data_IF_990423331977
#
_entry.id   IF_990423331977
#
_cell.length_a   1.000
_cell.length_b   1.000
_cell.length_c   1.000
_cell.angle_alpha   90.00
_cell.angle_beta   90.00
_cell.angle_gamma   90.00
#
_symmetry.space_group_name_H-M   'P 1'
#
loop_
_entity.id
_entity.type
_entity.pdbx_description
1 polymer ?
#
# COMPACT_ATOMS: atom_id res chain seq x y z
N UNK A 1 -44.66 -10.63 13.36
CA UNK A 1 -43.96 -9.98 12.80
C UNK A 1 -43.68 -9.33 12.68
N UNK A 2 -43.48 -10.10 13.15
CA UNK A 2 -42.49 -9.59 12.44
C UNK A 2 -41.56 -9.52 11.93
N UNK A 3 -41.39 -9.15 12.05
CA UNK A 3 -40.53 -9.40 11.60
C UNK A 3 -39.34 -9.13 11.66
N UNK A 4 -39.27 -8.83 11.69
CA UNK A 4 -38.91 -8.45 10.96
C UNK A 4 -38.10 -8.34 11.12
N UNK A 5 -38.59 -8.83 11.26
CA UNK A 5 -37.33 -8.31 11.08
C UNK A 5 -36.84 -8.71 10.31
N UNK A 6 -36.88 -8.57 10.89
CA UNK A 6 -35.98 -8.27 10.09
C UNK A 6 -35.59 -7.94 10.10
N UNK A 7 -35.27 -7.86 10.30
CA UNK A 7 -34.77 -7.77 9.68
C UNK A 7 -33.83 -7.56 10.02
N UNK A 8 -33.55 -7.66 9.49
CA UNK A 8 -33.19 -7.64 9.62
C UNK A 8 -32.75 -7.23 9.34
N UNK A 9 -32.72 -7.97 9.97
CA UNK A 9 -32.03 -7.18 9.08
C UNK A 9 -31.52 -7.74 9.23
N UNK A 10 -31.34 -7.50 9.57
CA UNK A 10 -30.43 -7.59 8.82
C UNK A 10 -29.80 -7.32 8.46
N UNK A 11 -29.97 -7.20 9.20
CA UNK A 11 -28.62 -7.39 7.75
C UNK A 11 -28.38 -7.32 7.99
N UNK A 12 -28.16 -7.37 8.06
CA UNK A 12 -27.71 -6.95 7.51
C UNK A 12 -26.91 -6.77 7.51
N UNK A 13 -26.58 -7.10 7.56
CA UNK A 13 -26.03 -6.77 6.91
C UNK A 13 -25.47 -6.55 6.73
N UNK A 14 -25.00 -6.52 6.49
CA UNK A 14 -24.72 -6.79 6.04
C UNK A 14 -23.96 -6.39 5.81
N UNK A 15 -23.68 -6.25 5.70
CA UNK A 15 -23.09 -5.83 5.22
C UNK A 15 -22.48 -5.60 5.16
N UNK A 16 -22.39 -6.02 4.89
CA UNK A 16 -21.02 -6.09 4.67
C UNK A 16 -20.66 -5.64 4.71
N UNK A 17 -20.12 -5.95 3.97
CA UNK A 17 -20.19 -5.53 3.39
C UNK A 17 -19.72 -4.76 2.82
N UNK A 18 -19.65 -5.52 2.59
CA UNK A 18 -19.40 -4.31 1.20
C UNK A 18 -17.91 -3.98 1.66
N UNK A 19 -17.31 -3.99 2.81
CA UNK A 19 -16.30 -3.67 3.47
C UNK A 19 -15.31 -3.67 2.32
N UNK A 20 -14.97 -5.15 1.62
CA UNK A 20 -14.15 -5.65 0.88
C UNK A 20 -13.74 -4.53 -0.73
N UNK A 21 -15.23 -4.20 -1.11
CA UNK A 21 -14.43 -3.15 -2.07
C UNK A 21 -14.30 -1.54 -1.79
N UNK A 22 -14.23 -1.70 -0.51
CA UNK A 22 -13.22 -0.26 -0.51
C UNK A 22 -11.45 -0.61 -0.08
N UNK A 23 -11.10 -1.72 -0.23
CA UNK A 23 -9.72 -1.89 -0.82
C UNK A 23 -9.40 -1.45 -1.89
N UNK A 24 -8.29 -0.76 -1.92
CA UNK A 24 -7.87 -0.54 -3.29
C UNK A 24 -6.04 -0.52 -3.02
N UNK A 25 -5.49 -0.71 -4.73
CA UNK A 25 -4.29 -1.33 -4.49
C UNK A 25 -3.83 -0.02 -5.00
N UNK A 26 -2.24 0.57 -4.47
CA UNK A 26 -1.37 1.86 -4.14
C UNK A 26 -0.11 1.01 -4.62
N UNK A 27 0.56 1.59 -6.05
CA UNK A 27 1.59 1.35 -6.15
C UNK A 27 2.89 2.82 -5.56
N UNK A 28 3.86 2.38 -5.12
CA UNK A 28 4.56 3.37 -4.01
C UNK A 28 5.89 2.63 -5.52
N UNK A 29 6.46 3.67 -5.91
CA UNK A 29 7.50 3.50 -6.84
C UNK A 29 9.35 4.21 -6.13
N UNK A 30 10.13 3.50 -5.91
CA UNK A 30 10.96 4.43 -5.24
C UNK A 30 12.13 3.99 -6.01
N UNK A 31 13.66 5.28 -6.17
CA UNK A 31 14.38 5.05 -7.30
C UNK A 31 15.40 5.74 -6.49
N UNK A 32 16.57 4.83 -5.82
CA UNK A 32 17.52 5.27 -5.37
C UNK A 32 18.31 4.28 -6.05
N UNK A 33 19.89 4.86 -5.30
CA UNK A 33 21.26 4.10 -6.30
C UNK A 33 21.10 2.43 -6.01
N UNK A 34 21.99 2.05 -7.07
CA UNK A 34 21.73 0.91 -6.44
C UNK A 34 22.43 0.19 -5.82
N UNK A 35 22.91 0.96 -5.22
CA UNK A 35 24.40 0.56 -3.94
C UNK A 35 23.22 0.41 -2.65
N UNK A 36 22.07 1.06 -2.78
CA UNK A 36 21.15 1.54 -1.54
C UNK A 36 19.92 -0.18 -1.46
N UNK A 37 19.60 -0.25 -3.03
CA UNK A 37 18.98 -1.04 -2.92
C UNK A 37 18.31 -2.02 -2.26
N UNK A 38 18.82 -3.07 -2.24
CA UNK A 38 18.61 -4.01 -1.10
C UNK A 38 18.42 -3.59 -0.01
N UNK A 39 19.04 -2.51 0.74
CA UNK A 39 18.89 -1.65 2.32
C UNK A 39 17.26 -1.20 1.91
N UNK A 40 17.45 -0.41 0.91
CA UNK A 40 16.03 0.16 0.82
C UNK A 40 14.88 -0.87 0.41
N UNK A 41 14.68 -2.26 -0.49
CA UNK A 41 13.82 -3.09 0.16
C UNK A 41 13.77 -3.39 1.10
N UNK A 42 14.27 -3.72 2.00
CA UNK A 42 14.21 -4.09 3.36
C UNK A 42 13.43 -3.38 3.95
N UNK A 43 14.10 -2.01 4.12
CA UNK A 43 13.52 -0.95 4.98
C UNK A 43 11.77 -1.00 4.30
N UNK A 44 11.45 -0.80 3.35
CA UNK A 44 10.09 -0.78 2.36
C UNK A 44 9.45 -2.12 3.48
N UNK A 45 9.85 -3.43 2.86
CA UNK A 45 9.46 -4.43 3.92
C UNK A 45 8.57 -4.16 5.18
N UNK A 46 9.79 -3.69 6.21
CA UNK A 46 9.91 -3.51 7.85
C UNK A 46 8.90 -2.22 7.80
N UNK A 47 8.43 -1.19 6.65
CA UNK A 47 7.72 -0.16 7.12
C UNK A 47 6.15 -0.81 6.73
N UNK A 48 6.39 -1.36 5.72
CA UNK A 48 4.48 -2.11 5.51
C UNK A 48 4.40 -2.89 6.76
N UNK A 49 5.20 -3.50 6.93
CA UNK A 49 4.89 -4.56 8.66
C UNK A 49 4.35 -4.15 9.46
N UNK A 50 5.34 -3.03 9.93
CA UNK A 50 5.55 -2.27 11.15
C UNK A 50 3.82 -1.21 11.00
N UNK A 51 3.43 -1.05 10.01
CA UNK A 51 2.42 -0.51 9.82
C UNK A 51 0.81 -0.98 9.59
N UNK A 52 1.42 -2.55 9.60
CA UNK A 52 0.21 -3.35 9.05
C UNK A 52 -0.60 -3.52 7.42
N UNK A 53 -0.03 -2.89 7.04
CA UNK A 53 -0.39 -2.96 5.47
C UNK A 53 0.25 -3.80 5.06
N UNK A 54 -0.79 -4.62 3.65
CA UNK A 54 -0.63 -5.87 3.22
C UNK A 54 0.07 -5.25 1.98
N UNK A 55 1.69 -5.60 1.95
CA UNK A 55 2.61 -5.48 1.10
C UNK A 55 2.39 -6.47 -0.12
N UNK A 56 1.46 -6.75 -0.98
CA UNK A 56 1.35 -7.48 -2.14
C UNK A 56 2.56 -7.66 -3.13
N UNK A 57 3.71 -6.88 -3.14
CA UNK A 57 4.38 -7.10 -4.21
C UNK A 57 5.27 -6.33 -4.23
N UNK A 58 6.67 -7.05 -4.32
CA UNK A 58 8.12 -5.84 -4.03
C UNK A 58 8.64 -6.05 -5.32
N UNK A 59 9.36 -5.42 -6.38
CA UNK A 59 10.38 -5.46 -7.57
C UNK A 59 11.15 -4.71 -7.40
N UNK A 60 12.29 -5.07 -8.07
CA UNK A 60 13.40 -4.08 -8.16
C UNK A 60 14.05 -4.03 -9.92
N UNK A 61 13.86 -2.99 -10.27
CA UNK A 61 14.53 -2.96 -11.98
C UNK A 61 15.37 -2.18 -11.75
N UNK A 62 16.42 -2.51 -12.51
CA UNK A 62 17.93 -1.53 -12.63
C UNK A 62 17.27 -0.53 -13.88
N UNK A 63 17.39 0.62 -13.74
CA UNK A 63 17.16 1.83 -14.70
C UNK A 63 18.08 2.51 -15.70
N UNK A 64 19.28 2.27 -14.90
CA UNK A 64 20.85 2.54 -15.30
C UNK A 64 21.99 2.05 -14.43
N UNK A 65 22.61 2.28 -14.75
CA UNK A 65 24.22 1.60 -14.30
C UNK A 65 24.09 2.07 -12.31
N UNK A 66 23.85 2.89 -12.14
CA UNK A 66 23.81 3.18 -11.17
C UNK A 66 22.40 3.50 -10.59
N UNK A 67 21.37 3.28 -10.81
CA UNK A 67 19.75 3.35 -10.58
C UNK A 67 19.07 2.27 -10.50
N UNK A 68 18.29 2.10 -9.44
CA UNK A 68 16.95 1.05 -9.28
C UNK A 68 16.10 1.47 -9.00
N UNK A 69 14.61 0.69 -9.62
CA UNK A 69 13.44 1.37 -9.39
C UNK A 69 12.84 0.36 -8.15
N UNK A 70 11.98 0.72 -7.17
CA UNK A 70 11.61 -0.52 -6.39
C UNK A 70 9.99 -0.46 -6.89
N UNK A 71 9.53 -0.96 -6.77
CA UNK A 71 8.34 -0.91 -6.87
C UNK A 71 7.33 -1.90 -5.87
N UNK A 72 6.36 -1.33 -5.01
CA UNK A 72 5.65 -1.88 -4.19
C UNK A 72 4.06 -1.69 -4.63
N UNK A 73 3.53 -2.65 -4.64
CA UNK A 73 2.59 -3.31 -4.82
C UNK A 73 1.46 -3.25 -3.26
N UNK A 74 0.51 -2.69 -2.76
CA UNK A 74 -0.05 -2.53 -1.19
C UNK A 74 -1.05 -2.32 -1.55
N UNK A 75 -1.89 -3.39 -0.93
CA UNK A 75 -3.53 -2.87 -0.45
C UNK A 75 -3.96 -2.54 0.51
N UNK A 76 -4.61 -1.79 0.87
CA UNK A 76 -5.02 -0.50 1.65
C UNK A 76 -6.29 -0.18 1.40
N UNK A 77 -7.11 -0.75 2.60
CA UNK A 77 -8.50 0.45 3.04
C UNK A 77 -8.60 1.70 3.26
N UNK A 78 -9.47 2.09 3.36
CA UNK A 78 -9.71 3.30 3.20
C UNK A 78 -9.64 3.89 5.07
N UNK A 79 -9.43 3.17 5.71
CA UNK A 79 -9.34 3.09 6.95
C UNK A 79 -7.42 3.18 7.16
N UNK A 80 -6.85 2.03 6.44
CA UNK A 80 -5.39 2.21 6.67
C UNK A 80 -4.41 3.59 5.99
N UNK A 81 -5.63 4.48 4.85
CA UNK A 81 -4.42 5.20 4.02
C UNK A 81 -3.34 6.23 5.03
N UNK A 82 -4.65 6.54 6.30
CA UNK A 82 -3.13 7.59 6.87
C UNK A 82 -1.82 6.71 7.28
N UNK A 83 -2.33 5.47 7.56
CA UNK A 83 -0.80 4.77 7.48
C UNK A 83 0.19 4.69 6.64
N UNK A 84 -0.79 4.79 5.09
CA UNK A 84 0.60 4.50 3.88
C UNK A 84 0.71 6.06 3.83
N UNK A 85 0.18 7.14 3.85
CA UNK A 85 0.51 8.47 3.58
C UNK A 85 1.82 8.89 4.68
N UNK A 86 2.05 8.40 5.70
CA UNK A 86 2.38 8.21 6.92
C UNK A 86 4.08 7.88 6.67
N UNK A 87 3.86 6.07 5.81
CA UNK A 87 5.24 5.76 5.42
C UNK A 87 6.09 6.75 3.91
N UNK A 88 4.90 7.37 3.20
CA UNK A 88 5.41 8.03 2.04
C UNK A 88 5.97 9.66 2.88
N UNK A 89 5.67 10.13 3.85
CA UNK A 89 6.46 10.95 4.28
C UNK A 89 7.69 10.56 4.92
N UNK A 90 7.81 9.63 5.82
CA UNK A 90 8.85 9.00 5.95
C UNK A 90 10.00 8.85 4.68
N UNK A 91 9.56 8.40 3.53
CA UNK A 91 10.56 8.18 2.88
C UNK A 91 10.98 9.27 2.13
N UNK A 92 9.64 10.06 1.89
CA UNK A 92 10.18 11.66 1.67
C UNK A 92 11.26 12.04 2.13
N UNK A 93 11.57 11.75 3.54
CA UNK A 93 12.32 12.25 4.13
C UNK A 93 13.83 12.01 4.30
N UNK A 94 13.93 11.09 3.22
CA UNK A 94 15.19 10.33 3.24
C UNK A 94 16.16 10.81 2.18
N UNK A 95 17.44 11.03 2.43
CA UNK A 95 18.46 11.52 1.10
C UNK A 95 18.27 10.30 0.52
N UNK A 96 18.48 9.10 0.57
CA UNK A 96 18.74 8.34 -0.05
C UNK A 96 17.69 8.21 -1.50
N UNK A 97 16.81 8.60 -1.46
CA UNK A 97 15.98 8.43 -2.48
C UNK A 97 15.93 9.88 -3.64
N UNK A 98 15.86 9.52 -4.54
CA UNK A 98 15.96 10.55 -5.64
C UNK A 98 14.78 10.58 -6.35
N UNK A 99 13.79 9.52 -6.31
CA UNK A 99 12.18 10.05 -6.76
C UNK A 99 11.46 9.01 -5.83
N UNK A 100 9.90 9.27 -5.43
CA UNK A 100 9.12 8.81 -4.92
C UNK A 100 8.00 9.25 -5.24
N UNK A 101 6.86 8.53 -6.09
CA UNK A 101 5.97 8.21 -6.47
C UNK A 101 4.79 7.46 -5.55
N UNK A 102 3.81 7.28 -5.70
CA UNK A 102 2.77 6.81 -5.31
C UNK A 102 1.28 7.13 -5.90
N UNK A 103 1.00 6.10 -6.01
CA UNK A 103 -1.11 6.04 -7.02
C UNK A 103 -1.70 5.05 -6.81
N UNK A 104 -2.85 5.32 -6.83
CA UNK A 104 -3.87 3.75 -7.09
C UNK A 104 -3.76 3.72 -8.18
N UNK A 105 -3.72 2.31 -8.33
CA UNK A 105 -3.85 0.93 -9.17
C UNK A 105 -5.39 0.68 -9.53
N UNK A 106 -5.63 1.18 -10.68
CA UNK A 106 -7.20 0.73 -11.26
C UNK A 106 -7.89 -0.09 -11.06
N UNK A 107 -8.32 -1.01 -10.66
CA UNK A 107 -9.05 -2.38 -10.61
C UNK A 107 -9.45 -2.30 -12.24
N UNK A 108 -8.49 -3.87 -12.29
CA UNK A 108 -8.80 -4.89 -13.54
C UNK A 108 -10.05 -5.20 -14.09
#
# INVERSE_FOLDING_TARGET
MPRDAGMEPSGRRSQPSAAPSLRRTYRLTVVCHAADAGSMASELRKLFDEYGLALESLSCDQTSYVSVRITALVASSIAERAALVKIVNQLAAQTKIRRLQWESVPAA
#
